data_IF_992277122479
#
_entry.id   IF_992277122479
#
_cell.length_a   1.000
_cell.length_b   1.000
_cell.length_c   1.000
_cell.angle_alpha   90.00
_cell.angle_beta   90.00
_cell.angle_gamma   90.00
#
_symmetry.space_group_name_H-M   'P 1'
#
loop_
_entity.id
_entity.type
_entity.pdbx_description
1 polymer ?
#
# COMPACT_ATOMS: atom_id res chain seq x y z
N UNK A 1 6.28 33.27 29.44
CA UNK A 1 6.48 32.73 28.12
C UNK A 1 6.74 31.15 28.34
N UNK A 2 5.68 30.29 28.10
CA UNK A 2 5.42 29.23 28.44
C UNK A 2 6.64 28.45 27.07
N UNK A 3 7.70 27.17 27.23
CA UNK A 3 8.81 26.74 26.41
C UNK A 3 7.51 25.52 26.27
N UNK A 4 7.34 25.56 24.37
CA UNK A 4 6.74 24.53 23.69
C UNK A 4 7.94 23.12 24.14
N UNK A 5 7.44 22.59 24.72
CA UNK A 5 7.72 21.21 24.50
C UNK A 5 7.34 20.36 23.68
N UNK A 6 8.65 20.43 22.38
CA UNK A 6 8.75 19.75 21.40
C UNK A 6 8.72 18.41 21.70
N UNK A 7 7.36 17.66 21.78
CA UNK A 7 7.13 16.15 21.88
C UNK A 7 7.75 15.49 20.87
N UNK A 8 8.88 15.10 20.94
CA UNK A 8 9.37 14.15 19.84
C UNK A 8 9.06 13.14 20.12
N UNK A 9 7.83 13.03 19.01
CA UNK A 9 6.77 12.00 18.57
C UNK A 9 7.76 10.49 18.41
N UNK A 10 7.39 9.54 19.21
CA UNK A 10 8.54 8.35 18.72
C UNK A 10 8.32 8.22 17.50
N UNK A 11 9.80 7.75 16.71
CA UNK A 11 9.53 7.41 15.24
C UNK A 11 8.96 6.46 14.51
N UNK A 12 8.80 5.36 15.28
CA UNK A 12 7.50 3.95 15.54
C UNK A 12 6.18 4.51 15.27
N UNK A 13 5.83 5.40 16.16
CA UNK A 13 4.40 6.01 16.05
C UNK A 13 3.95 6.99 14.66
N UNK A 14 5.39 7.39 14.48
CA UNK A 14 5.27 8.45 13.15
C UNK A 14 4.35 7.31 11.70
N UNK A 15 5.39 5.76 11.76
CA UNK A 15 5.01 4.79 10.73
C UNK A 15 3.81 4.67 10.47
N UNK A 16 3.33 4.42 12.10
CA UNK A 16 2.02 3.47 11.67
C UNK A 16 0.60 4.46 11.30
N UNK A 17 0.86 5.26 12.04
CA UNK A 17 0.24 7.04 11.62
C UNK A 17 0.64 7.67 10.20
N UNK A 18 1.58 7.30 9.57
CA UNK A 18 1.35 7.27 7.84
C UNK A 18 0.92 6.66 6.86
N UNK A 19 1.28 5.25 7.52
CA UNK A 19 0.30 3.81 6.84
C UNK A 19 -1.03 3.91 7.34
N UNK A 20 -1.84 4.39 8.20
CA UNK A 20 -3.21 4.55 8.32
C UNK A 20 -3.14 5.65 7.44
N UNK A 21 -2.50 6.79 7.11
CA UNK A 21 -3.30 7.79 6.49
C UNK A 21 -3.03 7.72 4.75
N UNK A 22 -2.08 6.64 4.41
CA UNK A 22 -1.90 5.88 3.16
C UNK A 22 -3.54 4.94 2.67
N UNK A 23 -3.48 3.83 3.64
CA UNK A 23 -5.12 3.37 3.68
C UNK A 23 -6.00 4.29 3.81
N UNK A 24 -6.33 5.14 4.40
CA UNK A 24 -7.10 6.54 4.26
C UNK A 24 -7.45 7.17 3.01
N UNK A 25 -6.42 7.84 2.58
CA UNK A 25 -6.38 8.26 1.41
C UNK A 25 -6.69 7.17 0.09
N UNK A 26 -6.44 5.86 0.47
CA UNK A 26 -6.74 4.66 -0.98
C UNK A 26 -8.21 4.18 -0.68
N UNK A 27 -8.66 4.62 0.32
CA UNK A 27 -10.53 4.27 0.83
C UNK A 27 -10.89 5.63 -0.19
N UNK A 28 -10.58 6.85 0.42
CA UNK A 28 -11.61 7.69 -0.43
C UNK A 28 -10.97 7.57 -1.79
N UNK A 29 -10.16 7.21 -2.42
CA UNK A 29 -9.80 7.14 -4.14
C UNK A 29 -10.57 5.91 -4.19
N UNK A 30 -11.34 5.01 -3.95
CA UNK A 30 -12.03 3.61 -4.09
C UNK A 30 -13.13 4.56 -4.06
N UNK A 31 -13.47 4.94 -3.08
CA UNK A 31 -15.05 5.42 -2.92
C UNK A 31 -15.52 6.54 -4.02
N UNK A 32 -14.73 7.58 -4.35
CA UNK A 32 -14.73 8.58 -5.53
C UNK A 32 -14.39 7.73 -7.16
N UNK A 33 -13.83 6.96 -7.30
CA UNK A 33 -13.54 5.74 -8.32
C UNK A 33 -14.81 5.15 -8.82
N UNK A 34 -15.61 4.81 -7.61
CA UNK A 34 -17.11 3.97 -7.21
C UNK A 34 -18.17 5.13 -7.88
N UNK A 35 -17.91 6.36 -7.09
CA UNK A 35 -19.06 7.00 -7.72
C UNK A 35 -18.83 7.76 -8.95
N UNK A 36 -17.62 7.80 -9.55
CA UNK A 36 -17.78 8.05 -11.03
C UNK A 36 -18.28 6.78 -11.90
N UNK A 37 -17.78 5.42 -11.53
CA UNK A 37 -18.29 4.24 -12.27
C UNK A 37 -19.83 4.59 -11.88
N UNK A 38 -20.25 4.69 -10.84
CA UNK A 38 -21.77 4.83 -10.70
C UNK A 38 -22.49 6.07 -11.99
N UNK A 39 -21.86 7.55 -11.77
CA UNK A 39 -22.73 8.30 -12.63
C UNK A 39 -22.22 7.90 -14.35
N UNK A 40 -21.08 6.85 -14.70
CA UNK A 40 -21.16 6.96 -15.85
C UNK A 40 -22.44 5.93 -16.42
N UNK A 41 -22.27 5.12 -15.22
CA UNK A 41 -23.59 3.68 -15.61
C UNK A 41 -24.98 4.69 -15.72
N UNK A 42 -25.41 5.66 -14.50
CA UNK A 42 -26.67 6.34 -14.88
C UNK A 42 -26.73 7.41 -15.55
N UNK A 43 -25.46 7.80 -16.07
CA UNK A 43 -25.44 8.90 -17.02
C UNK A 43 -25.25 8.21 -18.65
N UNK A 44 -25.32 7.09 -18.83
CA UNK A 44 -25.53 6.29 -19.88
C UNK A 44 -27.35 6.15 -20.52
N UNK A 45 -27.86 7.25 -20.49
CA UNK A 45 -29.28 7.25 -21.13
C UNK A 45 -29.16 6.36 -22.07
N UNK A 46 -29.47 5.55 -22.23
CA UNK A 46 -29.58 4.03 -23.16
C UNK A 46 -30.64 4.67 -24.27
N UNK A 47 -31.38 6.22 -24.21
CA UNK A 47 -32.23 6.29 -25.48
C UNK A 47 -31.42 7.21 -26.17
N UNK A 48 -30.44 7.69 -25.98
CA UNK A 48 -29.98 8.86 -27.22
C UNK A 48 -29.11 7.45 -27.99
N UNK A 49 -28.62 6.36 -27.59
CA UNK A 49 -27.70 4.88 -28.55
C UNK A 49 -29.11 4.59 -29.42
N UNK A 50 -30.27 4.37 -29.17
CA UNK A 50 -31.36 3.27 -29.79
C UNK A 50 -31.68 4.65 -31.27
N UNK A 51 -31.55 5.95 -31.70
CA UNK A 51 -31.30 6.32 -32.57
C UNK A 51 -30.45 6.24 -33.64
N UNK A 52 -29.20 5.81 -33.60
CA UNK A 52 -27.88 5.56 -33.87
C UNK A 52 -28.46 3.81 -35.19
N UNK A 53 -28.24 4.19 -36.54
CA UNK A 53 -27.63 3.42 -37.18
C UNK A 53 -26.84 2.27 -37.15
N UNK A 54 -26.44 0.91 -36.94
CA UNK A 54 -25.56 0.09 -36.68
C UNK A 54 -24.38 -0.01 -37.55
N UNK A 55 -24.87 0.75 -38.92
CA UNK A 55 -23.82 1.10 -39.85
C UNK A 55 -23.38 2.55 -39.50
N UNK A 56 -23.18 3.19 -38.51
CA UNK A 56 -22.88 4.34 -38.16
C UNK A 56 -21.29 4.30 -37.61
N UNK A 57 -20.49 4.12 -37.83
CA UNK A 57 -19.27 3.97 -37.23
C UNK A 57 -19.20 4.90 -35.99
N UNK A 58 -19.51 5.92 -35.80
CA UNK A 58 -19.66 6.86 -34.59
C UNK A 58 -20.43 5.69 -33.49
N UNK A 59 -21.36 5.11 -33.76
CA UNK A 59 -21.95 3.90 -32.50
C UNK A 59 -21.21 3.27 -32.20
N UNK A 60 -19.82 2.76 -33.00
CA UNK A 60 -18.40 1.93 -32.72
C UNK A 60 -17.69 2.55 -31.88
N UNK A 61 -17.04 4.38 -32.08
CA UNK A 61 -16.52 5.16 -31.12
C UNK A 61 -17.33 5.55 -30.07
N UNK A 62 -18.62 5.38 -29.84
CA UNK A 62 -19.27 6.02 -28.49
C UNK A 62 -18.98 4.44 -27.90
N UNK A 63 -19.36 3.33 -27.78
CA UNK A 63 -19.56 2.07 -27.68
C UNK A 63 -18.16 1.99 -26.78
N UNK A 64 -17.02 1.97 -27.56
CA UNK A 64 -15.46 1.83 -27.44
C UNK A 64 -15.12 2.44 -26.35
N UNK A 65 -15.75 3.97 -26.27
CA UNK A 65 -15.36 5.07 -25.52
C UNK A 65 -15.51 4.35 -23.89
N UNK A 66 -16.82 4.05 -23.83
CA UNK A 66 -17.75 3.68 -22.78
C UNK A 66 -17.24 2.84 -21.88
N UNK A 67 -16.94 1.59 -22.94
CA UNK A 67 -15.86 0.46 -22.09
C UNK A 67 -13.77 0.64 -21.85
N UNK A 68 -13.70 1.41 -22.42
CA UNK A 68 -12.60 1.91 -22.15
C UNK A 68 -12.88 2.81 -20.44
N UNK A 69 -13.56 3.97 -20.56
CA UNK A 69 -13.66 4.39 -19.46
C UNK A 69 -14.24 3.19 -18.24
N UNK A 70 -15.50 2.39 -18.75
CA UNK A 70 -15.86 1.62 -17.64
C UNK A 70 -14.53 0.82 -16.61
N UNK A 71 -13.60 -0.19 -17.99
CA UNK A 71 -12.61 -1.02 -17.75
C UNK A 71 -11.51 -0.12 -16.76
N UNK A 72 -10.94 1.23 -17.15
CA UNK A 72 -10.53 2.12 -16.29
C UNK A 72 -10.65 2.43 -15.10
N UNK A 73 -11.99 2.46 -14.74
CA UNK A 73 -12.82 2.58 -13.58
C UNK A 73 -12.67 1.02 -12.48
N UNK A 74 -12.83 -0.47 -13.64
CA UNK A 74 -12.80 -1.19 -13.24
C UNK A 74 -11.41 -1.57 -12.66
N UNK A 75 -10.09 -1.73 -13.41
CA UNK A 75 -9.15 -1.44 -12.95
C UNK A 75 -8.46 -0.82 -11.77
N UNK A 76 -8.68 0.26 -11.54
CA UNK A 76 -8.29 1.31 -10.49
C UNK A 76 -9.40 0.32 -9.10
N UNK A 77 -10.58 0.26 -9.21
CA UNK A 77 -10.90 -0.58 -8.04
C UNK A 77 -10.21 -2.03 -7.59
N UNK A 78 -9.87 -3.02 -8.74
CA UNK A 78 -9.33 -4.03 -8.47
C UNK A 78 -7.78 -3.88 -8.29
N UNK A 79 -6.99 -2.78 -8.42
CA UNK A 79 -5.78 -2.30 -8.10
C UNK A 79 -5.43 -1.63 -6.44
N UNK A 80 -6.76 -0.52 -6.59
CA UNK A 80 -7.16 -0.13 -5.11
C UNK A 80 -7.25 -1.21 -4.15
N UNK A 81 -8.30 -2.35 -4.42
CA UNK A 81 -8.42 -3.49 -3.43
C UNK A 81 -7.43 -4.29 -3.21
N UNK A 82 -6.46 -4.70 -3.94
CA UNK A 82 -5.73 -5.53 -3.95
C UNK A 82 -4.70 -5.34 -3.06
N UNK A 83 -4.59 -3.62 -2.75
CA UNK A 83 -3.68 -2.71 -1.64
C UNK A 83 -4.36 -2.90 -0.91
N UNK A 84 -5.52 -3.03 -0.17
CA UNK A 84 -6.07 -3.10 1.05
C UNK A 84 -6.54 -4.53 1.43
N UNK A 85 -6.01 -5.58 0.63
CA UNK A 85 -6.25 -6.77 1.12
C UNK A 85 -5.20 -7.74 1.28
N UNK A 86 -3.59 -7.15 0.62
CA UNK A 86 -2.47 -7.35 1.05
C UNK A 86 -2.55 -7.69 2.67
N UNK A 87 -2.12 -9.18 3.34
CA UNK A 87 -2.22 -8.63 4.93
C UNK A 87 -1.09 -7.95 5.11
N UNK A 88 0.05 -7.53 6.48
CA UNK A 88 0.91 -6.94 6.84
C UNK A 88 1.93 -7.84 6.71
N UNK A 89 3.28 -7.76 6.35
CA UNK A 89 4.18 -8.24 6.53
C UNK A 89 4.79 -8.68 8.09
N UNK A 90 4.64 -9.66 8.35
CA UNK A 90 4.88 -10.17 9.55
C UNK A 90 6.98 -10.26 9.74
N UNK A 91 7.06 -10.40 10.86
CA UNK A 91 8.56 -10.69 11.02
C UNK A 91 9.18 -12.22 10.56
N UNK A 92 7.93 -13.25 10.80
CA UNK A 92 8.42 -14.41 10.02
C UNK A 92 8.42 -14.68 8.57
N UNK A 93 7.93 -13.56 8.34
CA UNK A 93 7.45 -13.49 6.46
C UNK A 93 9.08 -12.69 6.22
N UNK A 94 9.59 -12.15 6.46
CA UNK A 94 10.40 -10.95 6.37
C UNK A 94 11.96 -12.34 6.01
N UNK A 95 12.07 -12.89 7.62
CA UNK A 95 13.16 -14.16 7.36
C UNK A 95 12.70 -14.72 6.38
N UNK A 96 11.54 -15.87 6.03
CA UNK A 96 11.62 -16.43 5.09
C UNK A 96 11.86 -16.46 3.93
N UNK A 97 11.53 -15.08 3.38
CA UNK A 97 11.84 -14.15 2.41
C UNK A 97 13.22 -14.44 1.75
N UNK A 98 13.70 -13.49 2.90
CA UNK A 98 15.40 -13.39 3.06
C UNK A 98 15.97 -14.59 2.97
N UNK A 99 15.59 -15.99 3.91
CA UNK A 99 16.29 -17.35 3.73
C UNK A 99 15.90 -17.64 1.87
N UNK A 100 14.66 -17.72 1.66
CA UNK A 100 14.44 -18.09 -0.23
C UNK A 100 15.65 -17.48 -1.05
N UNK A 101 15.42 -16.12 -0.46
CA UNK A 101 16.73 -15.19 -1.46
C UNK A 101 18.02 -15.98 -1.24
N UNK A 102 18.35 -16.31 0.06
CA UNK A 102 19.92 -16.88 -0.04
C UNK A 102 20.11 -18.06 -0.49
N UNK A 103 19.00 -19.06 -0.31
CA UNK A 103 18.58 -20.28 -0.66
C UNK A 103 19.16 -20.36 -2.19
N UNK A 104 18.17 -19.68 -3.05
CA UNK A 104 18.34 -19.14 -4.55
C UNK A 104 19.57 -18.99 -5.17
N UNK A 105 20.79 -18.34 -4.66
CA UNK A 105 22.24 -18.22 -4.73
C UNK A 105 21.70 -16.70 -4.65
N UNK A 106 21.05 -16.19 -4.72
CA UNK A 106 20.67 -14.14 -4.97
C UNK A 106 21.19 -13.45 -4.54
N UNK A 107 22.45 -13.44 -4.20
CA UNK A 107 23.42 -12.48 -3.36
C UNK A 107 22.82 -11.04 -3.15
N UNK A 108 21.77 -10.85 -3.84
CA UNK A 108 20.67 -9.28 -3.88
C UNK A 108 20.43 -9.38 -2.57
N UNK A 109 20.78 -8.55 -1.36
CA UNK A 109 20.46 -8.40 -0.53
C UNK A 109 19.00 -7.38 -0.79
N UNK A 110 17.41 -7.20 -0.03
CA UNK A 110 16.91 -7.10 -0.92
C UNK A 110 16.89 -5.16 -0.22
N UNK A 111 16.39 -4.41 -1.09
CA UNK A 111 16.66 -3.30 -1.11
C UNK A 111 16.47 -2.80 0.27
N UNK A 112 14.88 -3.17 1.04
CA UNK A 112 14.45 -2.77 2.25
C UNK A 112 15.47 -3.28 3.67
N UNK A 113 16.13 -4.23 3.46
CA UNK A 113 17.39 -4.42 3.91
C UNK A 113 18.73 -3.38 4.56
N UNK A 114 18.95 -2.99 3.28
CA UNK A 114 19.61 -2.10 2.96
C UNK A 114 19.38 -0.65 3.92
N UNK A 115 18.07 -0.29 3.39
CA UNK A 115 17.28 0.54 3.92
C UNK A 115 17.28 0.73 5.72
N UNK A 116 17.00 -0.83 6.12
CA UNK A 116 16.98 -1.26 7.30
C UNK A 116 18.53 -1.04 8.43
N UNK A 117 19.34 -1.43 7.68
CA UNK A 117 20.84 -0.95 7.77
C UNK A 117 20.76 0.20 8.37
N UNK A 118 20.71 1.39 7.33
CA UNK A 118 21.50 2.87 7.53
C UNK A 118 20.06 3.24 8.62
N UNK A 119 19.05 2.44 9.14
CA UNK A 119 17.72 3.56 9.77
C UNK A 119 18.57 2.40 11.08
N UNK A 120 19.43 1.36 11.33
CA UNK A 120 19.52 0.72 12.40
C UNK A 120 19.83 1.32 13.95
N UNK A 121 19.98 2.60 14.23
CA UNK A 121 20.51 3.03 14.97
C UNK A 121 19.33 3.37 16.08
N UNK A 122 18.29 3.89 14.78
CA UNK A 122 16.68 4.20 15.96
C UNK A 122 16.16 3.29 16.11
N UNK A 123 16.01 2.20 14.70
CA UNK A 123 15.28 1.14 15.06
C UNK A 123 15.65 -0.25 16.23
N UNK A 124 16.82 -0.43 16.18
CA UNK A 124 17.48 -1.64 17.01
C UNK A 124 18.53 -1.59 17.65
N UNK A 125 19.83 -0.81 17.43
CA UNK A 125 20.91 -0.77 17.44
C UNK A 125 21.54 -0.99 18.95
N UNK A 126 20.68 -0.46 19.91
CA UNK A 126 20.91 -0.48 21.33
C UNK A 126 20.93 -2.23 21.88
N UNK A 127 19.78 -2.84 21.12
CA UNK A 127 19.47 -4.63 21.82
C UNK A 127 19.95 -5.47 20.60
N UNK A 128 20.70 -5.09 19.58
CA UNK A 128 21.22 -6.16 19.00
C UNK A 128 22.48 -5.20 17.68
N UNK A 129 23.18 -5.58 16.82
CA UNK A 129 24.13 -5.19 15.63
C UNK A 129 23.31 -5.37 14.13
N UNK A 130 22.26 -6.58 14.53
CA UNK A 130 21.84 -7.27 13.26
C UNK A 130 19.98 -7.37 13.49
N UNK A 131 19.62 -7.47 12.39
CA UNK A 131 17.98 -7.81 12.39
C UNK A 131 18.30 -9.55 12.69
N UNK A 132 18.89 -10.02 12.36
CA UNK A 132 19.22 -11.35 12.56
C UNK A 132 19.17 -11.69 14.21
N UNK A 133 20.68 -11.03 14.66
CA UNK A 133 20.90 -10.73 16.33
C UNK A 133 19.14 -10.63 16.95
N UNK A 134 18.78 -9.69 16.55
CA UNK A 134 17.66 -9.33 17.05
C UNK A 134 16.56 -10.32 17.32
N UNK A 135 16.30 -11.03 16.06
CA UNK A 135 15.09 -12.42 16.28
C UNK A 135 15.39 -13.48 16.80
N UNK A 136 16.82 -13.50 17.18
CA UNK A 136 17.32 -14.70 18.40
C UNK A 136 17.44 -14.19 19.31
N UNK A 137 17.52 -13.21 19.78
CA UNK A 137 17.37 -12.40 21.25
C UNK A 137 16.27 -12.47 21.72
N UNK A 138 15.39 -12.21 20.72
CA UNK A 138 13.60 -12.07 21.09
C UNK A 138 13.39 -13.37 21.34
N UNK A 139 13.58 -14.12 20.82
CA UNK A 139 12.84 -15.82 20.65
C UNK A 139 13.37 -16.65 22.13
N UNK A 140 15.07 -16.21 22.40
CA UNK A 140 15.69 -16.18 23.61
C UNK A 140 15.02 -15.91 25.23
N UNK A 141 15.21 -14.11 24.74
CA UNK A 141 13.96 -14.02 25.85
C UNK A 141 12.87 -14.58 25.72
N UNK A 142 12.20 -14.52 25.15
CA UNK A 142 10.94 -15.41 24.63
C UNK A 142 10.89 -16.89 26.04
N UNK A 143 11.82 -17.93 25.47
CA UNK A 143 11.84 -18.63 26.13
C UNK A 143 12.51 -18.78 27.46
N UNK A 144 13.32 -17.90 28.16
CA UNK A 144 13.38 -17.51 29.33
C UNK A 144 12.32 -17.10 29.92
N UNK A 145 11.67 -16.18 29.55
CA UNK A 145 10.24 -16.01 30.32
C UNK A 145 9.58 -16.84 30.50
N UNK A 146 9.44 -17.66 29.39
CA UNK A 146 8.22 -18.91 30.02
C UNK A 146 8.79 -19.63 31.07
N UNK A 147 10.29 -20.14 31.45
CA UNK A 147 11.10 -20.99 31.70
C UNK A 147 10.68 -20.36 33.26
N UNK A 148 11.50 -18.95 33.44
CA UNK A 148 11.79 -18.29 34.89
C UNK A 148 10.53 -17.90 35.43
N UNK A 149 9.26 -17.42 34.78
CA UNK A 149 7.80 -17.14 35.39
C UNK A 149 7.95 -15.65 35.14
N UNK A 150 7.49 -15.45 36.40
CA UNK A 150 7.62 -13.87 36.89
C UNK A 150 8.72 -12.79 37.12
N UNK A 151 10.01 -13.32 36.73
CA UNK A 151 11.50 -12.52 36.64
C UNK A 151 10.88 -10.85 35.95
N UNK A 152 11.03 -10.28 36.76
CA UNK A 152 11.09 -8.47 36.24
C UNK A 152 11.88 -8.76 35.29
N UNK A 153 13.33 -8.57 35.43
CA UNK A 153 14.23 -8.02 34.62
C UNK A 153 14.58 -9.22 33.63
N UNK A 154 13.86 -10.31 33.32
CA UNK A 154 13.87 -10.96 31.81
C UNK A 154 12.38 -10.87 31.61
N UNK A 155 11.49 -9.85 32.33
CA UNK A 155 10.10 -9.40 31.43
C UNK A 155 10.64 -8.15 30.73
N UNK A 156 10.94 -7.29 31.27
CA UNK A 156 11.34 -6.14 30.61
C UNK A 156 12.43 -6.21 29.55
N UNK A 157 13.66 -7.16 29.79
CA UNK A 157 14.60 -7.22 28.75
C UNK A 157 14.09 -7.55 27.37
N UNK A 158 12.67 -8.98 27.29
CA UNK A 158 11.82 -9.53 26.63
C UNK A 158 10.59 -7.95 25.90
N UNK A 159 10.18 -7.11 27.01
CA UNK A 159 9.79 -6.16 26.54
C UNK A 159 10.28 -4.82 25.79
N UNK A 160 11.41 -4.68 26.12
CA UNK A 160 12.95 -4.10 25.16
C UNK A 160 13.37 -4.87 23.41
N UNK A 161 13.34 -6.01 23.42
CA UNK A 161 12.95 -6.32 22.00
C UNK A 161 12.56 -6.66 21.83
N UNK A 162 10.54 -6.89 22.36
CA UNK A 162 9.75 -7.07 21.34
C UNK A 162 9.84 -5.48 21.09
N UNK A 163 9.87 -3.97 21.52
CA UNK A 163 9.22 -2.64 21.24
C UNK A 163 10.43 -2.80 20.37
N UNK A 164 11.79 -3.02 20.02
CA UNK A 164 12.62 -2.99 18.64
C UNK A 164 12.23 -3.64 17.39
N UNK A 165 11.83 -4.83 18.18
CA UNK A 165 11.46 -5.34 16.49
C UNK A 165 9.97 -5.20 16.04
N UNK A 166 9.11 -4.80 16.73
CA UNK A 166 8.07 -4.01 16.58
C UNK A 166 8.18 -2.59 15.52
N UNK A 167 9.34 -1.79 15.84
CA UNK A 167 9.85 -0.46 14.68
C UNK A 167 10.30 -1.04 13.92
N UNK A 168 11.05 -2.13 13.83
CA UNK A 168 11.89 -2.93 12.74
C UNK A 168 10.67 -3.34 11.42
N UNK A 169 9.69 -4.10 12.11
CA UNK A 169 8.44 -4.50 11.37
C UNK A 169 7.48 -3.01 10.99
N UNK A 170 7.27 -1.74 11.50
CA UNK A 170 6.46 -0.68 11.25
C UNK A 170 7.34 0.07 10.70
N UNK A 171 9.14 -0.02 10.52
CA UNK A 171 9.46 0.16 9.25
C UNK A 171 9.13 -0.37 8.01
N UNK A 172 9.46 -1.47 8.03
CA UNK A 172 9.53 -2.00 6.87
C UNK A 172 8.14 -2.13 6.12
N UNK A 173 6.73 -2.44 6.69
CA UNK A 173 5.63 -2.18 6.55
C UNK A 173 4.93 -1.01 5.96
N UNK A 174 6.03 -0.01 6.18
CA UNK A 174 5.75 1.83 5.81
C UNK A 174 6.11 1.44 4.57
N UNK A 175 7.70 1.38 4.33
CA UNK A 175 8.60 1.15 3.68
C UNK A 175 7.68 0.50 2.01
N UNK A 176 7.16 -0.99 2.41
CA UNK A 176 6.33 -1.47 1.09
C UNK A 176 5.52 -0.86 1.03
N UNK A 177 4.26 -0.16 1.93
CA UNK A 177 3.43 0.30 1.59
C UNK A 177 3.32 1.63 0.64
N UNK A 178 3.97 2.65 1.19
CA UNK A 178 4.84 3.30 0.31
C UNK A 178 5.30 3.21 -0.96
N UNK A 179 5.83 2.28 -1.53
CA UNK A 179 6.77 1.56 -2.72
C UNK A 179 5.38 1.34 -3.51
N UNK A 180 4.61 0.32 -3.00
CA UNK A 180 2.97 0.14 -3.57
C UNK A 180 2.23 1.14 -3.93
N UNK A 181 2.27 2.19 -3.28
CA UNK A 181 1.21 3.58 -2.99
C UNK A 181 1.74 4.15 -4.62
N UNK A 182 3.12 3.97 -4.25
CA UNK A 182 4.22 5.06 -5.60
C UNK A 182 3.83 4.46 -7.02
N UNK A 183 3.57 3.09 -6.82
CA UNK A 183 2.90 2.47 -8.23
C UNK A 183 1.57 2.64 -8.65
N UNK A 184 1.09 2.45 -7.48
CA UNK A 184 -0.52 2.78 -7.76
C UNK A 184 -0.93 3.77 -8.02
N UNK A 185 -0.44 5.37 -7.68
CA UNK A 185 -0.37 6.60 -8.03
C UNK A 185 -0.01 6.70 -9.40
N UNK A 186 1.06 5.95 -10.12
CA UNK A 186 1.32 5.36 -11.66
C UNK A 186 -0.05 5.63 -12.33
N UNK A 187 -0.01 4.21 -11.79
CA UNK A 187 -1.52 3.54 -12.63
C UNK A 187 -2.58 4.56 -12.11
N UNK A 188 -2.90 4.88 -11.12
CA UNK A 188 -3.66 5.75 -11.19
C UNK A 188 -4.52 6.76 -12.22
N UNK A 189 -3.11 7.54 -12.62
CA UNK A 189 -2.67 8.69 -13.20
C UNK A 189 -2.62 8.27 -15.04
N UNK A 190 -2.37 6.96 -15.17
CA UNK A 190 -3.01 6.30 -16.34
C UNK A 190 -4.61 5.80 -16.59
N UNK A 191 -4.92 5.31 -15.86
CA UNK A 191 -6.17 4.50 -16.05
C UNK A 191 -6.95 5.76 -15.62
N UNK A 192 -7.11 7.15 -14.94
CA UNK A 192 -7.57 8.27 -14.90
C UNK A 192 -7.59 9.11 -16.15
N UNK A 193 -6.64 9.23 -17.12
CA UNK A 193 -5.99 9.73 -18.17
C UNK A 193 -7.37 8.91 -19.45
N UNK A 194 -6.96 7.29 -19.42
CA UNK A 194 -8.16 6.80 -19.93
C UNK A 194 -9.41 6.96 -19.88
N UNK A 195 -10.16 6.87 -18.67
CA UNK A 195 -11.35 7.21 -18.34
C UNK A 195 -11.61 8.36 -18.89
N UNK A 196 -11.07 9.81 -19.07
CA UNK A 196 -11.04 11.25 -19.79
C UNK A 196 -11.55 10.74 -21.14
N UNK A 197 -10.11 9.99 -21.69
CA UNK A 197 -10.38 9.98 -23.25
C UNK A 197 -11.64 9.22 -23.57
N UNK A 198 -12.09 8.26 -22.80
CA UNK A 198 -13.09 7.22 -22.96
C UNK A 198 -14.55 7.98 -23.11
N UNK A 199 -14.54 8.99 -21.94
CA UNK A 199 -16.23 9.84 -21.42
C UNK A 199 -15.51 10.94 -23.18
N UNK A 200 -14.70 11.64 -23.63
CA UNK A 200 -14.38 12.27 -24.54
C UNK A 200 -14.90 12.15 -26.03
N UNK A 201 -14.66 10.27 -26.37
CA UNK A 201 -14.58 9.93 -27.39
C UNK A 201 -16.47 9.56 -27.34
N UNK A 202 -16.68 9.25 -26.30
CA UNK A 202 -18.07 8.73 -25.83
C UNK A 202 -18.77 10.42 -26.79
N UNK A 203 -18.38 11.52 -25.59
CA UNK A 203 -19.08 12.86 -25.85
C UNK A 203 -19.67 13.07 -27.09
N UNK A 204 -18.26 13.06 -27.73
CA UNK A 204 -17.62 13.57 -29.38
C UNK A 204 -18.64 12.43 -30.37
N UNK A 205 -18.74 11.31 -30.35
CA UNK A 205 -19.50 10.61 -30.94
C UNK A 205 -21.43 10.50 -30.68
N UNK A 206 -21.39 11.06 -29.44
CA UNK A 206 -23.12 11.36 -29.28
C UNK A 206 -22.84 13.12 -29.99
N UNK A 207 -22.27 14.13 -29.54
CA UNK A 207 -22.41 15.50 -30.24
C UNK A 207 -21.65 15.57 -31.43
N UNK A 208 -22.01 15.30 -32.43
CA UNK A 208 -20.90 15.71 -33.44
C UNK A 208 -21.09 17.07 -34.01
N UNK A 209 -19.91 18.18 -34.34
CA UNK A 209 -19.89 19.10 -34.54
C UNK A 209 -20.45 19.20 -36.08
N UNK A 210 -21.81 19.67 -36.18
CA UNK A 210 -22.37 20.37 -37.31
C UNK A 210 -22.05 21.29 -38.25
#
# INVERSE_FOLDING_TARGET
MPATEQTTTAPAASFAAATETLRSAVRWLLTAAAGVGGLLVAGLQLTSLGSLNLDDWRLWVGVSGVLIAVAGVAYLITRASQILTNEWITLAQLSVDDFQARLGGATSQSPLLLEIEVYKHELYAHVAETVEQLYQRLIQANELARKTGADESVACNAAELREAADKVVQFANYHETRGRFRTLSRQFAFAGAAVVVGVLLFAYAANPAG
#
